data_IF_373017899481
#
_entry.id   IF_373017899481
#
_cell.length_a   1.000
_cell.length_b   1.000
_cell.length_c   1.000
_cell.angle_alpha   90.00
_cell.angle_beta   90.00
_cell.angle_gamma   90.00
#
_symmetry.space_group_name_H-M   'P 1'
#
loop_
_entity.id
_entity.type
_entity.pdbx_description
1 polymer ?
#
# COMPACT_ATOMS: atom_id res chain seq x y z
N UNK A 1 24.76 24.11 4.00
CA UNK A 1 23.35 23.42 4.05
C UNK A 1 23.05 23.55 5.88
N UNK A 2 22.19 24.50 6.17
CA UNK A 2 21.88 24.66 7.38
C UNK A 2 21.12 23.50 8.20
N UNK A 3 21.50 23.19 9.21
CA UNK A 3 20.53 21.50 9.42
C UNK A 3 19.44 21.66 9.69
N UNK A 4 18.75 22.40 9.98
CA UNK A 4 17.37 22.53 9.74
C UNK A 4 17.03 22.75 8.46
N UNK A 5 17.24 23.66 7.30
CA UNK A 5 17.42 23.44 5.81
C UNK A 5 16.86 21.95 5.45
N UNK A 6 18.36 21.24 6.08
CA UNK A 6 18.28 19.81 5.11
C UNK A 6 17.43 18.80 5.77
N UNK A 7 17.12 19.08 7.00
CA UNK A 7 15.41 18.00 7.52
C UNK A 7 14.22 18.48 6.47
N UNK A 8 14.41 20.08 6.66
CA UNK A 8 12.95 20.32 5.68
C UNK A 8 13.12 19.93 4.25
N UNK A 9 14.15 19.78 3.99
CA UNK A 9 14.10 19.38 2.53
C UNK A 9 13.71 17.80 2.51
N UNK A 10 14.34 16.90 3.58
CA UNK A 10 14.23 15.40 3.31
C UNK A 10 13.02 15.20 3.75
N UNK A 11 12.37 16.01 4.84
CA UNK A 11 10.99 16.14 5.39
C UNK A 11 9.68 15.94 3.92
N UNK A 12 10.52 17.15 3.11
CA UNK A 12 9.62 17.29 2.05
C UNK A 12 9.13 16.07 0.77
N UNK A 13 10.25 15.70 0.57
CA UNK A 13 10.73 14.25 -0.65
C UNK A 13 9.75 13.63 0.21
N UNK A 14 9.76 13.19 1.58
CA UNK A 14 9.44 12.28 2.36
C UNK A 14 7.73 12.70 2.32
N UNK A 15 7.30 13.83 2.45
CA UNK A 15 5.67 14.11 1.87
C UNK A 15 5.37 14.06 0.81
N UNK A 16 5.78 14.09 -0.32
CA UNK A 16 5.78 13.82 -1.49
C UNK A 16 5.68 12.21 -1.68
N UNK A 17 6.26 11.56 -1.60
CA UNK A 17 6.90 10.01 -1.46
C UNK A 17 5.58 9.43 -0.78
N UNK A 18 4.59 9.79 0.22
CA UNK A 18 3.45 9.31 0.96
C UNK A 18 2.58 9.96 0.20
N UNK A 19 2.38 10.95 -0.46
CA UNK A 19 1.27 11.61 -1.43
C UNK A 19 1.08 10.76 -2.44
N UNK A 20 2.48 10.25 -3.27
CA UNK A 20 2.53 9.14 -4.42
C UNK A 20 1.77 8.32 -3.67
N UNK A 21 2.14 7.65 -2.68
CA UNK A 21 1.38 6.18 -2.06
C UNK A 21 0.03 6.21 -1.50
N UNK A 22 -0.29 7.00 -1.13
CA UNK A 22 -1.85 7.50 -1.35
C UNK A 22 -2.49 7.27 -2.39
N UNK A 23 -1.78 8.16 -3.67
CA UNK A 23 -2.75 8.14 -4.81
C UNK A 23 -2.63 6.80 -5.11
N UNK A 24 -1.78 5.80 -5.41
CA UNK A 24 -1.33 4.55 -6.07
C UNK A 24 -2.18 3.45 -4.79
N UNK A 25 -2.44 3.87 -3.54
CA UNK A 25 -3.42 3.26 -2.61
C UNK A 25 -5.15 3.31 -3.05
N UNK A 26 -5.31 4.62 -3.71
CA UNK A 26 -6.79 4.72 -4.49
C UNK A 26 -6.34 4.19 -5.34
N UNK A 27 -6.04 4.38 -6.34
CA UNK A 27 -6.14 3.04 -7.77
C UNK A 27 -5.87 2.24 -7.47
N UNK A 28 -5.21 1.30 -6.58
CA UNK A 28 -5.42 0.04 -6.31
C UNK A 28 -7.23 -0.19 -5.68
N UNK A 29 -7.61 0.51 -5.06
CA UNK A 29 -8.96 0.29 -4.62
C UNK A 29 -9.64 0.58 -5.61
N UNK A 30 -9.61 0.94 -6.81
CA UNK A 30 -10.80 1.40 -7.43
C UNK A 30 -10.56 0.57 -8.38
N UNK A 31 -9.32 -0.08 -8.93
CA UNK A 31 -9.14 -1.45 -9.72
C UNK A 31 -9.88 -2.65 -9.12
N UNK A 32 -9.47 -2.60 -7.60
CA UNK A 32 -10.64 -3.72 -6.84
C UNK A 32 -11.90 -3.79 -7.29
N UNK A 33 -12.30 -2.22 -6.95
CA UNK A 33 -13.70 -2.36 -7.19
C UNK A 33 -14.33 -2.54 -8.47
N UNK A 34 -14.03 -2.23 -9.22
CA UNK A 34 -14.41 -2.78 -10.40
C UNK A 34 -13.92 -3.38 -10.91
N UNK A 35 -13.11 -4.70 -10.20
CA UNK A 35 -12.97 -6.24 -11.05
C UNK A 35 -11.94 -6.18 -11.77
N UNK A 36 -11.12 -5.45 -11.90
CA UNK A 36 -10.03 -5.30 -12.99
C UNK A 36 -8.71 -5.80 -12.76
N UNK A 37 -8.86 -7.14 -12.26
CA UNK A 37 -7.33 -7.86 -11.41
C UNK A 37 -6.70 -8.20 -12.68
N UNK A 38 -6.54 -7.84 -13.90
CA UNK A 38 -5.76 -7.86 -14.44
C UNK A 38 -4.80 -6.87 -14.77
N UNK A 39 -5.00 -6.00 -13.95
CA UNK A 39 -4.10 -4.16 -13.70
C UNK A 39 -3.27 -4.27 -12.11
N UNK A 40 -3.61 -5.63 -11.58
CA UNK A 40 -3.49 -5.21 -9.96
C UNK A 40 -1.93 -5.72 -10.03
N UNK A 41 -1.08 -6.34 -10.47
CA UNK A 41 0.18 -6.60 -10.83
C UNK A 41 1.04 -5.35 -10.49
N UNK A 42 0.70 -4.56 -11.68
CA UNK A 42 1.05 -3.19 -12.16
C UNK A 42 1.31 -2.34 -11.51
N UNK A 43 0.22 -2.28 -10.24
CA UNK A 43 -0.18 -1.22 -9.04
C UNK A 43 0.56 -1.56 -7.99
N UNK A 44 0.50 -2.45 -8.18
CA UNK A 44 1.35 -3.59 -6.71
C UNK A 44 3.33 -3.10 -6.82
N UNK A 45 3.46 -3.34 -7.97
CA UNK A 45 5.17 -3.41 -8.60
C UNK A 45 5.12 -1.73 -8.31
N UNK A 46 4.29 -0.57 -8.16
CA UNK A 46 4.55 0.60 -8.76
C UNK A 46 4.52 1.08 -6.80
N UNK A 47 3.26 0.41 -6.17
CA UNK A 47 3.39 0.44 -4.84
C UNK A 47 5.02 0.23 -3.86
N UNK A 48 5.21 -1.05 -4.25
CA UNK A 48 6.55 -1.83 -3.99
C UNK A 48 7.75 -0.62 -4.35
N UNK A 49 7.79 -0.14 -5.41
CA UNK A 49 8.94 0.92 -5.81
C UNK A 49 8.86 2.20 -4.84
N UNK A 50 7.82 2.93 -4.65
CA UNK A 50 7.57 3.86 -3.66
C UNK A 50 7.99 3.42 -2.42
N UNK A 51 7.66 2.60 -1.31
CA UNK A 51 7.89 1.96 -0.32
C UNK A 51 9.54 1.79 -0.52
N UNK A 52 10.30 1.45 -1.18
CA UNK A 52 11.47 1.52 -1.32
C UNK A 52 12.16 2.46 -1.40
N UNK A 53 11.61 3.37 -2.23
CA UNK A 53 12.11 5.36 -2.30
C UNK A 53 11.95 5.72 -0.90
N UNK A 54 10.43 5.38 -0.50
CA UNK A 54 10.45 5.75 1.43
C UNK A 54 11.21 5.43 2.05
N UNK A 55 11.60 3.93 1.90
CA UNK A 55 13.05 3.71 3.00
C UNK A 55 14.30 4.32 2.85
N UNK A 56 14.69 4.40 1.26
CA UNK A 56 16.24 5.51 0.99
C UNK A 56 16.17 6.90 1.98
N UNK A 57 15.06 7.62 1.19
CA UNK A 57 14.29 9.24 2.41
C UNK A 57 14.62 8.59 3.94
N UNK A 58 13.90 7.54 4.44
CA UNK A 58 13.93 7.71 5.69
C UNK A 58 14.96 8.14 6.49
N UNK A 59 16.26 6.88 5.74
CA UNK A 59 17.49 7.07 6.27
C UNK A 59 18.30 8.25 6.00
N UNK A 60 18.03 8.93 4.46
CA UNK A 60 18.76 10.56 4.93
C UNK A 60 18.07 11.57 6.06
N UNK A 61 16.85 11.36 6.10
CA UNK A 61 15.71 12.07 7.28
C UNK A 61 16.39 11.99 8.47
N UNK A 62 16.65 10.37 8.88
CA UNK A 62 17.10 10.24 9.84
C UNK A 62 18.82 10.94 10.39
N UNK A 63 19.58 11.26 9.02
CA UNK A 63 20.59 11.47 9.29
C UNK A 63 20.74 12.61 9.71
N UNK A 64 19.86 13.37 8.62
CA UNK A 64 19.47 15.37 8.99
C UNK A 64 19.04 15.39 10.34
N UNK A 65 17.99 14.43 11.08
CA UNK A 65 17.66 15.33 12.33
C UNK A 65 18.58 14.47 13.55
N UNK A 66 19.18 13.74 13.20
CA UNK A 66 20.41 13.81 14.01
C UNK A 66 21.46 14.89 14.22
N UNK A 67 21.83 15.45 12.70
CA UNK A 67 22.63 16.23 12.65
C UNK A 67 21.77 17.96 13.35
N UNK A 68 20.26 18.18 13.19
CA UNK A 68 20.04 18.78 13.81
C UNK A 68 19.90 19.00 15.33
N UNK A 69 19.89 18.09 16.02
CA UNK A 69 19.81 17.22 17.67
C UNK A 69 21.37 17.64 17.96
N UNK A 70 22.33 17.63 16.96
CA UNK A 70 23.53 17.89 17.03
C UNK A 70 23.84 19.80 17.46
N UNK A 71 23.33 20.07 16.46
CA UNK A 71 23.43 21.61 16.32
C UNK A 71 22.57 22.16 17.41
N UNK A 72 21.37 21.58 18.06
CA UNK A 72 20.42 22.18 18.77
C UNK A 72 20.99 21.76 20.92
N UNK A 73 22.07 20.33 20.40
CA UNK A 73 22.59 20.47 22.03
C UNK A 73 21.49 19.13 22.26
N UNK A 74 20.88 18.76 21.38
CA UNK A 74 19.99 17.58 21.86
C UNK A 74 20.07 16.05 21.74
N UNK A 75 19.81 15.17 22.43
CA UNK A 75 19.84 13.56 22.16
C UNK A 75 19.56 13.30 20.87
N UNK A 76 20.69 12.54 20.20
CA UNK A 76 20.20 11.70 18.72
C UNK A 76 19.36 10.87 18.70
N UNK A 77 18.15 10.66 19.94
CA UNK A 77 17.55 10.00 20.46
C UNK A 77 16.20 11.20 20.19
N UNK A 78 15.98 12.40 20.29
CA UNK A 78 15.24 13.30 20.05
C UNK A 78 14.15 13.25 19.21
N UNK A 79 13.36 13.19 19.45
CA UNK A 79 11.63 13.29 18.38
C UNK A 79 11.87 14.63 17.70
N UNK A 80 11.27 14.60 17.09
CA UNK A 80 11.33 15.79 15.76
C UNK A 80 10.06 16.53 16.18
N UNK A 81 9.56 16.00 17.40
CA UNK A 81 8.58 17.00 17.72
C UNK A 81 9.60 18.04 19.20
N UNK A 82 10.27 17.28 20.31
CA UNK A 82 11.59 17.70 20.80
C UNK A 82 12.72 18.55 20.25
N UNK A 83 12.83 18.16 19.17
CA UNK A 83 13.68 19.02 18.34
C UNK A 83 13.06 20.46 17.65
N UNK A 84 11.96 20.74 17.44
CA UNK A 84 11.39 21.93 16.93
C UNK A 84 11.27 23.11 17.83
N UNK A 85 10.77 22.33 19.68
CA UNK A 85 10.97 23.47 20.36
C UNK A 85 12.48 24.31 20.19
N UNK A 86 13.59 23.65 19.86
CA UNK A 86 14.59 24.09 20.18
C UNK A 86 15.41 24.73 18.81
N UNK A 87 14.49 24.98 17.66
CA UNK A 87 14.87 26.24 16.55
C UNK A 87 13.84 26.88 16.58
N UNK A 88 14.67 28.04 15.95
CA UNK A 88 14.09 29.26 15.59
C UNK A 88 13.29 29.49 14.64
N UNK A 89 12.67 30.54 14.42
CA UNK A 89 11.84 30.97 13.31
C UNK A 89 12.81 31.21 12.11
N UNK A 90 12.49 31.15 10.15
CA UNK A 90 11.41 30.72 10.32
C UNK A 90 10.97 29.09 10.35
N UNK A 91 12.26 28.30 10.82
CA UNK A 91 12.31 26.65 10.54
C UNK A 91 11.19 26.09 11.66
N UNK A 92 11.34 26.69 12.65
CA UNK A 92 10.32 26.00 13.63
C UNK A 92 8.86 25.64 13.05
N UNK A 93 8.39 26.51 12.44
CA UNK A 93 7.11 26.38 11.79
C UNK A 93 7.03 25.82 10.71
N UNK A 94 8.10 25.74 9.52
CA UNK A 94 8.07 24.50 8.69
C UNK A 94 7.63 23.50 8.90
N UNK A 95 8.87 22.87 10.02
CA UNK A 95 9.15 21.97 10.51
C UNK A 95 7.80 20.98 11.19
N UNK A 96 7.42 22.12 11.74
CA UNK A 96 5.89 21.72 12.34
C UNK A 96 5.01 21.29 11.41
N UNK A 97 4.46 22.31 10.32
CA UNK A 97 3.76 21.60 9.42
C UNK A 97 4.08 20.52 8.93
N UNK A 98 5.47 20.55 8.28
CA UNK A 98 5.54 19.04 7.57
C UNK A 98 5.01 17.80 8.59
N UNK A 99 5.57 17.75 9.84
CA UNK A 99 5.25 16.86 10.89
C UNK A 99 3.97 16.77 10.76
N UNK A 100 3.08 17.81 10.79
CA UNK A 100 1.55 17.84 10.67
C UNK A 100 0.93 16.89 9.39
N UNK A 101 1.67 17.44 8.43
CA UNK A 101 1.45 16.68 7.05
C UNK A 101 1.58 14.95 6.86
N UNK A 102 2.87 14.54 7.50
CA UNK A 102 3.26 13.28 7.09
C UNK A 102 2.48 12.53 8.51
N UNK A 103 1.80 13.14 9.51
CA UNK A 103 1.02 12.48 10.86
C UNK A 103 -0.57 12.08 9.85
N UNK A 104 -0.69 13.40 9.11
CA UNK A 104 -2.34 13.05 8.02
C UNK A 104 -2.10 12.00 7.41
N UNK A 105 -0.83 11.89 6.21
CA UNK A 105 -0.61 10.83 5.54
C UNK A 105 -0.53 9.27 5.91
N UNK A 106 0.22 9.43 7.16
CA UNK A 106 0.14 8.37 7.89
C UNK A 106 -0.87 7.52 8.52
N UNK A 107 -1.98 8.32 8.84
CA UNK A 107 -3.35 7.86 8.96
C UNK A 107 -4.09 7.89 7.77
N UNK A 108 -3.78 7.99 6.71
CA UNK A 108 -5.05 8.06 5.45
C UNK A 108 -4.26 6.69 4.73
N UNK A 109 -2.71 6.64 4.58
CA UNK A 109 -2.27 5.43 3.99
C UNK A 109 -2.96 4.34 4.67
N UNK A 110 -2.99 4.31 6.16
CA UNK A 110 -3.29 3.25 7.27
C UNK A 110 -4.90 2.87 6.71
N UNK A 111 -6.07 3.74 6.51
CA UNK A 111 -7.22 3.71 6.25
C UNK A 111 -7.59 2.89 4.95
N UNK A 112 -6.85 3.53 3.83
CA UNK A 112 -6.66 3.12 2.26
C UNK A 112 -6.31 1.42 2.65
N UNK A 113 -4.89 1.47 2.53
CA UNK A 113 -4.49 0.20 3.09
C UNK A 113 -5.10 -1.05 3.61
N UNK A 114 -5.96 -0.67 4.41
CA UNK A 114 -6.69 -1.37 5.37
C UNK A 114 -8.29 -1.85 4.71
N UNK A 115 -9.11 -0.82 4.03
CA UNK A 115 -9.69 -0.77 3.21
C UNK A 115 -9.80 -1.94 1.78
N UNK A 116 -8.48 -1.68 0.99
CA UNK A 116 -8.08 -2.15 0.08
C UNK A 116 -7.49 -3.89 0.13
N UNK A 117 -6.92 -4.19 1.86
CA UNK A 117 -6.60 -5.70 2.10
C UNK A 117 -7.95 -5.91 2.08
N UNK A 118 -8.92 -5.35 2.65
CA UNK A 118 -9.94 -6.27 2.91
C UNK A 118 -10.88 -6.05 1.82
N UNK A 119 -11.21 -5.34 0.51
CA UNK A 119 -11.81 -5.64 -0.58
C UNK A 119 -11.16 -7.03 -1.36
N UNK A 120 -9.34 -7.12 -1.43
CA UNK A 120 -8.73 -8.06 -1.95
C UNK A 120 -9.78 -9.39 -1.15
N UNK A 121 -9.07 -9.36 -0.07
CA UNK A 121 -10.03 -10.25 0.73
C UNK A 121 -11.35 -11.20 0.53
N UNK A 122 -11.96 -10.50 0.04
CA UNK A 122 -13.66 -10.46 -0.07
C UNK A 122 -13.64 -11.06 -1.74
N UNK A 123 -12.75 -10.57 -2.53
CA UNK A 123 -12.59 -11.00 -3.67
C UNK A 123 -12.37 -11.97 -4.02
N UNK A 124 -11.02 -12.25 -3.48
CA UNK A 124 -10.83 -14.06 -3.34
C UNK A 124 -11.59 -15.01 -2.56
N UNK A 125 -12.46 -14.92 -1.69
CA UNK A 125 -13.62 -15.35 -1.47
C UNK A 125 -14.59 -15.95 -2.55
N UNK A 126 -15.06 -14.48 -3.21
CA UNK A 126 -16.49 -14.90 -3.64
C UNK A 126 -15.86 -15.78 -5.18
N UNK A 127 -14.29 -15.61 -5.47
CA UNK A 127 -14.24 -16.47 -6.74
C UNK A 127 -13.34 -17.93 -6.36
N UNK A 128 -13.44 -18.09 -4.92
CA UNK A 128 -13.32 -19.29 -4.51
C UNK A 128 -14.56 -20.36 -4.51
N UNK A 129 -15.36 -19.35 -3.28
CA UNK A 129 -17.19 -19.94 -3.81
C UNK A 129 -17.56 -20.77 -4.91
N UNK A 130 -17.76 -19.02 -5.88
CA UNK A 130 -17.56 -19.62 -7.41
C UNK A 130 -17.26 -21.29 -8.23
N UNK A 131 -15.74 -20.95 -7.78
CA UNK A 131 -15.58 -22.44 -8.44
C UNK A 131 -15.76 -23.67 -7.48
N UNK A 132 -15.88 -23.66 -6.01
CA UNK A 132 -16.70 -24.51 -5.27
C UNK A 132 -18.05 -25.25 -5.81
N UNK A 133 -18.91 -24.14 -6.44
CA UNK A 133 -20.44 -24.02 -6.66
C UNK A 133 -20.34 -24.88 -8.15
N UNK A 134 -19.43 -24.26 -9.08
CA UNK A 134 -19.14 -25.00 -10.33
C UNK A 134 -18.67 -26.68 -10.06
N UNK A 135 -18.05 -26.91 -9.23
CA UNK A 135 -17.55 -28.31 -8.57
C UNK A 135 -18.71 -29.39 -7.92
N UNK A 136 -19.56 -28.67 -7.42
CA UNK A 136 -20.85 -29.10 -6.86
C UNK A 136 -21.76 -29.55 -8.22
N UNK A 137 -21.73 -28.47 -8.76
CA UNK A 137 -22.88 -28.86 -10.35
C UNK A 137 -22.79 -30.31 -11.02
N UNK A 138 -23.17 -31.06 -10.69
CA UNK A 138 -23.54 -32.29 -11.63
C UNK A 138 -24.40 -31.83 -12.66
N UNK A 139 -23.87 -31.64 -14.03
CA UNK A 139 -24.43 -31.86 -15.36
C UNK A 139 -25.35 -32.72 -15.58
N UNK A 140 -26.93 -32.86 -15.17
CA UNK A 140 -27.31 -34.12 -15.75
C UNK A 140 -27.43 -34.05 -17.25
N UNK A 141 -27.01 -34.95 -18.19
CA UNK A 141 -27.60 -35.23 -19.36
C UNK A 141 -28.23 -36.30 -19.76
N UNK A 142 -28.99 -36.23 -21.12
CA UNK A 142 -30.05 -37.34 -21.24
C UNK A 142 -29.67 -38.23 -21.88
N UNK A 143 -29.47 -39.69 -21.12
CA UNK A 143 -29.37 -40.95 -22.34
C UNK A 143 -30.36 -41.10 -23.40
N UNK A 144 -29.66 -42.01 -24.04
CA UNK A 144 -30.65 -42.16 -25.54
C UNK A 144 -31.89 -42.68 -25.18
N UNK A 145 -32.53 -43.35 -23.91
CA UNK A 145 -33.42 -43.58 -23.54
C UNK A 145 -34.20 -42.37 -22.66
N UNK A 146 -33.76 -41.24 -22.70
CA UNK A 146 -34.47 -40.31 -22.62
C UNK A 146 -34.56 -40.50 -20.67
N UNK A 147 -34.11 -40.38 -20.30
CA UNK A 147 -33.42 -40.33 -18.57
C UNK A 147 -32.32 -39.38 -18.53
N UNK A 148 -32.32 -38.79 -17.31
CA UNK A 148 -31.84 -37.52 -17.05
C UNK A 148 -30.58 -38.46 -16.11
N UNK A 149 -28.81 -38.53 -16.26
CA UNK A 149 -28.15 -39.17 -15.77
C UNK A 149 -27.06 -37.76 -15.15
N UNK A 150 -26.62 -37.64 -14.27
CA UNK A 150 -25.48 -37.04 -13.43
C UNK A 150 -24.49 -37.06 -14.52
N UNK A 151 -23.91 -36.21 -15.28
CA UNK A 151 -22.74 -36.11 -15.80
C UNK A 151 -21.50 -35.94 -14.80
N UNK A 152 -20.61 -36.50 -14.32
CA UNK A 152 -19.69 -36.26 -13.46
C UNK A 152 -18.30 -35.62 -14.60
N UNK A 153 -18.42 -34.27 -14.47
CA UNK A 153 -17.75 -33.46 -14.89
C UNK A 153 -16.86 -33.66 -14.12
N UNK A 154 -15.35 -34.71 -14.67
CA UNK A 154 -14.48 -34.78 -13.94
C UNK A 154 -13.07 -33.56 -14.13
N UNK A 155 -12.42 -32.96 -13.59
CA UNK A 155 -11.53 -31.82 -13.52
C UNK A 155 -11.26 -31.54 -14.52
N UNK A 156 -11.48 -31.08 -15.86
CA UNK A 156 -10.97 -30.80 -17.11
C UNK A 156 -9.06 -30.36 -16.86
N UNK A 157 -8.66 -31.53 -16.83
CA UNK A 157 -7.37 -31.43 -17.06
C UNK A 157 -6.90 -31.13 -18.45
N UNK A 158 -6.67 -30.10 -18.81
CA UNK A 158 -6.13 -29.35 -19.86
C UNK A 158 -4.53 -29.84 -19.48
N UNK A 159 -4.42 -30.31 -20.70
CA UNK A 159 -2.97 -30.42 -21.25
C UNK A 159 -1.81 -30.68 -20.60
N UNK A 160 -1.68 -32.27 -20.10
CA UNK A 160 -0.39 -32.28 -19.99
C UNK A 160 0.54 -33.13 -21.07
N UNK A 161 1.49 -32.15 -21.80
CA UNK A 161 1.89 -32.60 -23.00
C UNK A 161 2.91 -33.57 -22.22
N UNK A 162 3.60 -35.14 -22.67
CA UNK A 162 4.81 -35.78 -22.06
C UNK A 162 5.99 -35.27 -22.59
#
# INVERSE_FOLDING_TARGET
MEPAEDLSHQLWTMRELLEQLVYKLDVQGLLLAAGRARWIPYVTAELEAIIEAIGEIEAARAQASARLARATRQPASASLAELIEHVEQPWASLLSQHRLHLLSLQAEIEEISRANSEMAKRSLMRSREIIASLGEQSVDVYDPRGMTTPLAVGSLRLDRTA
#
